data_IF_000838307879
#
_entry.id   IF_000838307879
#
_cell.length_a   1.000
_cell.length_b   1.000
_cell.length_c   1.000
_cell.angle_alpha   90.00
_cell.angle_beta   90.00
_cell.angle_gamma   90.00
#
_symmetry.space_group_name_H-M   'P 1'
#
loop_
_entity.id
_entity.type
_entity.pdbx_description
1 polymer ?
#
# COMPACT_ATOMS: atom_id res chain seq x y z
N UNK A 1 -19.51 -1.78 2.07
CA UNK A 1 -18.42 -0.87 1.67
C UNK A 1 -17.15 -0.42 2.38
N UNK A 2 -16.93 -1.42 3.69
CA UNK A 2 -15.75 -1.04 4.86
C UNK A 2 -14.24 -2.02 4.16
N UNK A 3 -14.29 -2.76 3.75
CA UNK A 3 -13.33 -3.90 3.41
C UNK A 3 -12.10 -2.60 2.40
N UNK A 4 -12.54 -2.30 1.55
CA UNK A 4 -11.60 -1.35 0.55
C UNK A 4 -11.20 -0.41 0.87
N UNK A 5 -11.38 0.36 1.78
CA UNK A 5 -10.48 1.45 2.59
C UNK A 5 -8.89 0.69 3.01
N UNK A 6 -9.63 -0.61 3.81
CA UNK A 6 -8.08 -1.03 4.83
C UNK A 6 -6.94 -1.87 3.57
N UNK A 7 -7.50 -2.58 2.89
CA UNK A 7 -6.45 -2.96 2.20
C UNK A 7 -5.81 -2.10 1.51
N UNK A 8 -6.21 -0.70 0.92
CA UNK A 8 -5.46 0.73 0.28
C UNK A 8 -4.51 0.99 1.09
N UNK A 9 -5.06 1.16 2.83
CA UNK A 9 -4.50 1.80 3.60
C UNK A 9 -3.12 0.49 4.09
N UNK A 10 -3.41 -0.61 3.84
CA UNK A 10 -2.41 -1.43 4.30
C UNK A 10 -1.01 -1.48 3.09
N UNK A 11 -1.44 -1.34 1.86
CA UNK A 11 -0.40 -0.79 0.87
C UNK A 11 -0.06 0.32 0.53
N UNK A 12 -0.47 1.38 1.36
CA UNK A 12 0.24 2.91 1.57
C UNK A 12 1.05 2.58 2.81
N UNK A 13 0.70 1.85 3.95
CA UNK A 13 1.52 1.47 4.83
C UNK A 13 2.67 0.90 4.23
N UNK A 14 2.86 -0.19 3.46
CA UNK A 14 4.13 -1.01 2.89
C UNK A 14 5.07 -0.11 1.82
N UNK A 15 4.08 0.95 1.26
CA UNK A 15 5.01 2.08 0.71
C UNK A 15 5.77 2.99 1.84
N UNK A 16 5.11 3.64 2.09
CA UNK A 16 5.84 4.57 3.49
C UNK A 16 6.87 3.36 4.59
N UNK A 17 6.83 2.49 4.64
CA UNK A 17 7.70 1.39 5.61
C UNK A 17 9.10 1.37 4.50
N UNK A 18 8.98 0.84 3.16
CA UNK A 18 9.69 0.87 1.89
C UNK A 18 10.71 2.26 2.03
N UNK A 19 9.63 3.32 2.11
CA UNK A 19 10.69 4.88 1.83
C UNK A 19 11.33 4.75 3.54
N UNK A 20 11.14 4.43 4.66
CA UNK A 20 11.60 4.50 5.78
C UNK A 20 12.70 3.27 5.94
N UNK A 21 13.24 2.76 4.69
CA UNK A 21 14.27 1.78 4.70
C UNK A 21 14.10 0.52 5.30
N UNK A 22 12.93 0.29 5.23
CA UNK A 22 12.46 -1.58 6.15
C UNK A 22 12.65 -2.18 4.57
N UNK A 23 12.92 -3.44 4.67
CA UNK A 23 13.68 -4.10 3.61
C UNK A 23 12.01 -4.93 3.20
N UNK A 24 11.96 -5.56 2.14
CA UNK A 24 11.16 -6.43 1.45
C UNK A 24 11.00 -7.94 2.61
N UNK A 25 11.72 -8.35 3.21
CA UNK A 25 11.70 -9.53 3.66
C UNK A 25 10.91 -9.00 4.90
N UNK A 26 11.02 -7.93 5.65
CA UNK A 26 10.66 -7.66 7.31
C UNK A 26 9.17 -7.21 6.74
N UNK A 27 8.66 -6.72 5.46
CA UNK A 27 7.31 -6.63 5.02
C UNK A 27 6.58 -7.52 4.98
N UNK A 28 7.32 -8.85 4.04
CA UNK A 28 6.88 -10.01 3.92
C UNK A 28 6.00 -10.42 4.97
N UNK A 29 7.22 -10.81 6.28
CA UNK A 29 6.84 -11.13 7.19
C UNK A 29 5.96 -10.70 8.55
N UNK A 30 6.05 -8.81 8.37
CA UNK A 30 5.21 -7.87 9.30
C UNK A 30 3.64 -8.48 8.73
N UNK A 31 3.74 -8.46 7.39
CA UNK A 31 2.22 -8.69 7.38
C UNK A 31 1.80 -9.80 6.81
N UNK A 32 2.71 -10.95 6.86
CA UNK A 32 2.17 -12.57 6.49
C UNK A 32 1.76 -12.50 4.99
N UNK A 33 2.56 -11.96 4.12
CA UNK A 33 2.10 -12.09 2.59
C UNK A 33 3.52 -12.53 1.99
N UNK A 34 3.49 -13.10 0.70
CA UNK A 34 4.46 -13.31 0.02
C UNK A 34 5.38 -12.28 -0.34
N UNK A 35 6.45 -12.20 -0.53
CA UNK A 35 7.29 -11.80 -1.14
C UNK A 35 6.82 -11.17 -3.11
N UNK A 36 6.16 -12.11 -3.44
CA UNK A 36 5.83 -11.54 -4.26
C UNK A 36 4.19 -10.40 -4.61
N UNK A 37 3.96 -10.42 -3.19
CA UNK A 37 2.94 -9.29 -3.38
C UNK A 37 3.71 -8.03 -2.37
N UNK A 38 4.49 -7.90 -1.99
CA UNK A 38 5.21 -6.80 -1.81
C UNK A 38 5.72 -6.05 -3.38
N UNK A 39 6.87 -7.37 -3.94
CA UNK A 39 7.05 -6.43 -5.33
C UNK A 39 5.94 -5.94 -6.06
N UNK A 40 4.47 -6.69 -6.18
CA UNK A 40 3.72 -6.25 -7.24
C UNK A 40 3.30 -4.68 -6.51
N UNK A 41 3.27 -4.69 -4.82
CA UNK A 41 2.84 -3.39 -4.08
C UNK A 41 3.62 -1.98 -4.76
N UNK A 42 4.90 -2.59 -4.59
CA UNK A 42 6.07 -1.85 -5.02
C UNK A 42 6.29 -1.47 -6.70
N UNK A 43 5.89 -2.11 -7.40
CA UNK A 43 5.58 -2.41 -8.84
C UNK A 43 4.36 -1.04 -9.27
N UNK A 44 3.38 -1.13 -8.23
CA UNK A 44 2.15 -0.11 -8.57
C UNK A 44 2.20 0.88 -7.76
N UNK A 45 3.18 1.41 -6.96
CA UNK A 45 2.92 1.97 -6.03
C UNK A 45 2.19 3.03 -6.43
N UNK A 46 2.90 3.64 -7.67
CA UNK A 46 1.96 5.01 -8.17
C UNK A 46 0.54 5.41 -8.66
N UNK A 47 0.08 4.04 -8.75
CA UNK A 47 -1.18 3.91 -9.48
C UNK A 47 -1.98 3.56 -7.84
N UNK A 48 -1.28 3.28 -6.75
CA UNK A 48 -1.98 3.08 -5.45
C UNK A 48 -2.37 4.32 -5.10
N UNK A 49 -0.75 5.55 -5.16
CA UNK A 49 -0.93 6.58 -5.00
C UNK A 49 -1.71 7.27 -5.68
N UNK A 50 -2.13 7.58 -6.77
CA UNK A 50 -2.96 8.03 -7.50
C UNK A 50 -4.64 7.65 -7.13
N UNK A 51 -4.67 6.50 -6.79
CA UNK A 51 -6.01 6.05 -6.26
C UNK A 51 -6.20 6.66 -4.78
N UNK A 52 -5.15 6.82 -3.92
CA UNK A 52 -5.34 7.71 -2.49
C UNK A 52 -6.37 9.01 -2.86
N UNK A 53 -5.04 9.51 -4.23
CA UNK A 53 -5.43 11.06 -4.17
C UNK A 53 -6.90 11.23 -4.71
N UNK A 54 -7.28 10.52 -5.78
CA UNK A 54 -8.74 10.29 -6.31
C UNK A 54 -9.88 10.16 -5.57
N UNK A 55 -9.71 8.98 -4.00
CA UNK A 55 -10.90 8.54 -3.38
C UNK A 55 -10.39 9.87 -2.08
N UNK A 56 -9.40 10.68 -1.77
CA UNK A 56 -9.59 11.96 -1.06
C UNK A 56 -10.14 13.33 -2.08
N UNK A 57 -10.27 13.65 -3.25
CA UNK A 57 -10.83 14.24 -3.77
C UNK A 57 -12.13 14.32 -3.96
N UNK A 58 -12.67 12.60 -4.20
CA UNK A 58 -14.28 12.13 -4.29
C UNK A 58 -15.01 12.86 -2.64
N UNK A 59 -13.98 12.59 -1.76
CA UNK A 59 -14.82 12.82 -0.10
C UNK A 59 -14.53 13.84 0.18
N UNK A 60 -13.89 15.02 -0.35
CA UNK A 60 -13.91 16.36 -0.33
C UNK A 60 -15.38 16.78 -1.06
N UNK A 61 -15.93 16.66 -1.88
CA UNK A 61 -16.99 16.93 -2.31
C UNK A 61 -17.93 16.35 -2.50
#
# INVERSE_FOLDING_TARGET
>A
MRQLNEKIKQKLQVIEYLKNGMKNKDLSEKYKVHHSAISKIIHNKGKILQHKETMEKIRRK
#
